data_IF_658520694304
#
_entry.id   IF_658520694304
#
_cell.length_a   1.000
_cell.length_b   1.000
_cell.length_c   1.000
_cell.angle_alpha   90.00
_cell.angle_beta   90.00
_cell.angle_gamma   90.00
#
_symmetry.space_group_name_H-M   'P 1'
#
loop_
_entity.id
_entity.type
_entity.pdbx_description
1 polymer ?
#
# COMPACT_ATOMS: atom_id res chain seq x y z
N UNK A 1 -2.35 -14.12 -17.72
CA UNK A 1 -2.27 -12.62 -17.34
C UNK A 1 -3.48 -12.31 -16.93
N UNK A 2 -4.29 -12.39 -15.90
CA UNK A 2 -5.23 -11.56 -16.02
C UNK A 2 -5.45 -10.27 -16.17
N UNK A 3 -5.95 -9.39 -17.00
CA UNK A 3 -6.31 -8.44 -17.15
C UNK A 3 -6.19 -7.31 -16.25
N UNK A 4 -5.47 -6.54 -16.42
CA UNK A 4 -5.18 -5.24 -15.15
C UNK A 4 -6.46 -4.28 -15.30
N UNK A 5 -7.17 -4.47 -16.43
CA UNK A 5 -8.28 -3.53 -16.68
C UNK A 5 -9.73 -4.24 -16.75
N UNK A 6 -10.67 -3.98 -15.72
CA UNK A 6 -12.39 -4.53 -15.92
C UNK A 6 -13.26 -3.23 -16.80
N UNK A 7 -14.13 -4.10 -17.45
CA UNK A 7 -14.53 -2.95 -18.08
C UNK A 7 -15.89 -3.18 -18.21
N UNK A 8 -17.34 -2.38 -17.92
CA UNK A 8 -18.53 -2.86 -18.02
C UNK A 8 -19.46 -1.56 -18.82
N UNK A 9 -19.51 -1.16 -19.96
CA UNK A 9 -20.44 -0.08 -20.39
C UNK A 9 -19.27 0.98 -19.96
N UNK A 10 -19.99 2.17 -19.63
CA UNK A 10 -19.56 3.50 -18.83
C UNK A 10 -18.37 3.13 -17.79
N UNK A 11 -18.19 2.23 -17.10
CA UNK A 11 -17.51 1.95 -16.25
C UNK A 11 -16.09 1.65 -16.67
N UNK A 12 -15.20 1.65 -16.21
CA UNK A 12 -13.91 0.73 -16.40
C UNK A 12 -12.85 1.31 -14.96
N UNK A 13 -12.53 0.39 -14.59
CA UNK A 13 -11.16 0.21 -13.30
C UNK A 13 -9.52 -0.64 -14.14
N UNK A 14 -8.93 0.43 -14.03
CA UNK A 14 -7.74 -0.50 -14.39
C UNK A 14 -6.87 -0.49 -12.61
N UNK A 15 -6.28 -1.05 -12.38
CA UNK A 15 -5.02 -1.72 -11.73
C UNK A 15 -3.70 -1.06 -12.24
N UNK A 16 -2.80 0.24 -11.94
CA UNK A 16 -1.53 0.24 -12.02
C UNK A 16 -0.58 0.33 -10.75
N UNK A 17 0.30 -0.30 -11.03
CA UNK A 17 1.60 -0.74 -10.21
C UNK A 17 2.49 0.50 -10.46
N UNK A 18 3.03 1.73 -9.53
CA UNK A 18 3.93 2.60 -9.51
C UNK A 18 5.02 1.77 -8.95
N UNK A 19 6.34 3.09 -9.67
CA UNK A 19 7.78 2.75 -8.91
C UNK A 19 7.52 3.24 -7.30
N UNK A 20 6.88 4.58 -7.99
CA UNK A 20 6.91 5.70 -6.47
C UNK A 20 5.77 5.71 -6.09
N UNK A 21 5.72 6.18 -4.39
CA UNK A 21 4.31 6.44 -3.93
C UNK A 21 3.59 4.99 -3.84
N UNK A 22 2.58 5.12 -3.41
CA UNK A 22 1.97 3.90 -3.46
C UNK A 22 1.64 3.07 -4.33
N UNK A 23 2.27 1.28 -4.32
CA UNK A 23 2.66 0.49 -4.95
C UNK A 23 1.55 0.34 -5.79
N UNK A 24 0.35 0.14 -5.98
CA UNK A 24 -0.80 -0.28 -6.55
C UNK A 24 -1.89 0.68 -6.26
N UNK A 25 -2.46 1.47 -7.54
CA UNK A 25 -3.33 2.27 -7.23
C UNK A 25 -4.54 1.72 -8.12
N UNK A 26 -5.67 2.35 -8.15
CA UNK A 26 -6.96 2.13 -8.99
C UNK A 26 -7.39 3.06 -9.38
N UNK A 27 -7.13 3.56 -10.70
CA UNK A 27 -7.83 4.10 -11.67
C UNK A 27 -9.27 3.82 -12.07
N UNK A 28 -10.42 4.17 -11.30
CA UNK A 28 -12.05 3.74 -11.72
C UNK A 28 -12.64 5.11 -12.48
N UNK A 29 -13.03 5.09 -13.75
CA UNK A 29 -13.85 5.69 -14.45
C UNK A 29 -15.30 5.21 -14.28
N UNK A 30 -16.07 6.38 -13.96
CA UNK A 30 -17.61 6.22 -14.08
C UNK A 30 -18.01 6.87 -14.63
N UNK A 31 -18.99 6.64 -15.67
CA UNK A 31 -19.81 7.49 -16.29
C UNK A 31 -18.43 8.60 -17.35
N UNK A 32 -18.81 10.22 -16.51
CA UNK A 32 -18.18 11.16 -16.93
C UNK A 32 -16.70 11.65 -15.63
N UNK A 33 -16.71 10.99 -14.81
CA UNK A 33 -15.72 11.55 -13.78
C UNK A 33 -14.70 10.02 -13.52
N UNK A 34 -13.23 10.40 -13.35
CA UNK A 34 -12.48 9.72 -13.20
C UNK A 34 -11.49 10.04 -11.79
N UNK A 35 -11.51 9.04 -11.25
CA UNK A 35 -10.63 8.95 -9.20
C UNK A 35 -10.09 7.79 -9.47
N UNK A 36 -8.78 8.07 -8.79
CA UNK A 36 -7.69 7.30 -8.38
C UNK A 36 -7.89 7.12 -6.83
N UNK A 37 -7.93 5.75 -6.58
CA UNK A 37 -7.85 4.86 -5.47
C UNK A 37 -6.96 4.28 -4.83
N UNK A 38 -6.20 4.53 -3.65
CA UNK A 38 -5.22 3.13 -3.16
C UNK A 38 -6.19 2.04 -2.11
N UNK A 39 -7.58 2.70 -1.76
CA UNK A 39 -8.15 1.43 -1.22
C UNK A 39 -9.86 1.01 -2.05
N UNK A 40 -9.90 -0.69 -1.78
CA UNK A 40 -10.83 -0.97 -2.41
C UNK A 40 -12.14 -0.49 -2.14
N UNK A 41 -12.39 -0.36 -1.12
CA UNK A 41 -13.68 0.07 -0.14
C UNK A 41 -14.06 1.76 -0.94
N UNK A 42 -13.20 2.41 -1.12
CA UNK A 42 -13.31 4.19 -1.42
C UNK A 42 -13.90 4.10 -2.91
N UNK A 43 -12.88 2.95 -3.14
CA UNK A 43 -13.63 3.09 -4.55
C UNK A 43 -14.57 2.29 -4.92
N UNK A 44 -15.33 1.26 -4.50
CA UNK A 44 -16.16 0.42 -4.15
C UNK A 44 -18.05 1.48 -4.11
N UNK A 45 -17.07 2.47 -2.95
CA UNK A 45 -18.35 3.38 -2.67
C UNK A 45 -18.40 4.65 -3.59
N UNK A 46 -17.33 4.90 -4.39
CA UNK A 46 -17.47 6.17 -5.75
C UNK A 46 -18.05 5.24 -7.06
N UNK A 47 -17.93 3.98 -6.86
CA UNK A 47 -18.43 3.44 -8.32
C UNK A 47 -20.03 3.36 -8.20
N UNK A 48 -20.81 3.10 -6.80
CA UNK A 48 -21.77 3.12 -5.88
C UNK A 48 -23.08 2.05 -7.29
N UNK A 49 -22.13 1.02 -7.18
CA UNK A 49 -22.80 0.16 -8.04
C UNK A 49 -23.43 -0.89 -7.46
N UNK A 50 -25.18 -1.12 -7.33
CA UNK A 50 -25.51 -2.22 -6.73
C UNK A 50 -25.06 -3.75 -6.49
N UNK A 51 -25.22 -4.08 -5.21
CA UNK A 51 -24.29 -5.55 -4.95
C UNK A 51 -25.10 -6.75 -5.77
N UNK A 52 -25.91 -6.79 -5.90
CA UNK A 52 -27.43 -7.37 -6.48
C UNK A 52 -27.07 -7.64 -8.20
N UNK A 53 -26.27 -6.90 -8.57
CA UNK A 53 -26.12 -6.73 -9.99
C UNK A 53 -24.78 -7.85 -10.34
N UNK A 54 -25.02 -8.62 -11.38
CA UNK A 54 -24.19 -9.14 -12.25
C UNK A 54 -22.64 -8.39 -12.10
N UNK A 55 -22.83 -7.25 -13.03
CA UNK A 55 -21.46 -6.39 -13.14
C UNK A 55 -21.18 -6.19 -11.55
N UNK A 56 -21.85 -5.85 -10.71
CA UNK A 56 -20.78 -5.52 -9.25
C UNK A 56 -20.40 -6.46 -8.33
N UNK A 57 -21.01 -8.16 -9.13
CA UNK A 57 -20.41 -9.29 -8.59
C UNK A 57 -19.35 -9.63 -8.96
N UNK A 58 -19.16 -8.89 -10.46
CA UNK A 58 -17.97 -9.44 -11.62
C UNK A 58 -17.10 -8.21 -10.87
N UNK A 59 -17.08 -7.37 -11.06
CA UNK A 59 -16.17 -5.84 -10.22
C UNK A 59 -15.58 -6.44 -8.72
N UNK A 60 -16.77 -6.56 -7.70
CA UNK A 60 -15.95 -7.15 -6.24
C UNK A 60 -15.01 -8.59 -6.15
N UNK A 61 -15.47 -9.57 -7.42
CA UNK A 61 -14.79 -11.03 -7.83
C UNK A 61 -13.22 -10.38 -8.26
N UNK A 62 -13.37 -9.57 -9.51
CA UNK A 62 -11.92 -8.95 -9.82
C UNK A 62 -10.88 -8.25 -8.68
N UNK A 63 -11.61 -7.54 -7.73
CA UNK A 63 -10.63 -6.72 -6.82
C UNK A 63 -10.18 -7.97 -6.11
N UNK A 64 -11.40 -8.62 -5.49
CA UNK A 64 -10.79 -10.07 -4.69
C UNK A 64 -10.06 -10.35 -4.96
N UNK A 65 -9.61 -11.09 -6.71
CA UNK A 65 -8.66 -11.79 -6.97
C UNK A 65 -7.10 -11.20 -7.01
N UNK A 66 -7.41 -9.94 -6.91
CA UNK A 66 -5.94 -8.69 -6.47
C UNK A 66 -5.45 -8.75 -4.86
N UNK A 67 -6.89 -9.25 -4.04
CA UNK A 67 -6.32 -8.74 -2.29
C UNK A 67 -6.13 -10.01 -1.74
N UNK A 68 -6.47 -11.42 -2.93
CA UNK A 68 -6.05 -12.64 -2.23
C UNK A 68 -4.53 -12.91 -2.06
N UNK A 69 -3.57 -11.49 -2.47
CA UNK A 69 -2.19 -11.26 -2.30
C UNK A 69 -2.01 -10.58 -1.03
N UNK A 70 -2.67 -10.60 0.21
CA UNK A 70 -2.49 -10.18 1.25
C UNK A 70 -1.19 -11.24 2.05
N UNK A 71 0.34 -10.80 1.71
CA UNK A 71 1.25 -11.03 2.10
C UNK A 71 1.11 -11.81 3.57
N UNK A 72 1.26 -12.58 4.11
CA UNK A 72 1.32 -13.24 5.34
C UNK A 72 1.58 -12.41 6.20
N UNK A 73 0.90 -12.09 7.76
CA UNK A 73 1.07 -10.99 8.46
C UNK A 73 3.22 -10.78 8.66
N UNK A 74 3.66 -9.91 8.63
CA UNK A 74 5.18 -9.95 8.68
C UNK A 74 5.31 -10.18 9.68
N UNK A 75 6.63 -10.98 9.88
CA UNK A 75 6.99 -11.73 11.31
C UNK A 75 7.19 -10.68 12.18
N UNK A 76 6.42 -10.85 13.03
CA UNK A 76 6.36 -9.57 14.49
C UNK A 76 7.46 -9.33 14.23
N UNK A 77 8.18 -8.38 14.73
CA UNK A 77 9.36 -8.35 15.29
C UNK A 77 9.26 -8.40 16.47
N UNK A 78 10.62 -9.38 17.03
CA UNK A 78 11.00 -9.93 18.15
C UNK A 78 12.01 -9.20 19.38
N UNK A 79 11.02 -7.57 19.52
CA UNK A 79 11.90 -6.99 20.51
C UNK A 79 12.23 -7.34 21.43
N UNK A 80 12.83 -8.11 21.41
CA UNK A 80 13.65 -9.22 22.49
C UNK A 80 15.15 -9.50 21.95
N UNK A 81 15.20 -9.71 20.20
CA UNK A 81 16.37 -9.35 20.22
C UNK A 81 17.01 -8.36 19.71
N UNK A 82 16.46 -7.13 19.20
CA UNK A 82 16.45 -5.51 19.56
C UNK A 82 17.37 -5.05 20.77
N UNK A 83 16.60 -5.71 21.75
CA UNK A 83 17.35 -5.19 22.86
C UNK A 83 18.83 -5.93 23.12
N UNK A 84 18.49 -7.12 22.82
CA UNK A 84 20.48 -8.24 22.87
C UNK A 84 21.42 -7.49 22.14
N UNK A 85 21.16 -6.73 20.93
CA UNK A 85 22.21 -6.64 20.25
C UNK A 85 22.87 -5.15 20.43
N UNK A 86 22.16 -4.81 21.32
CA UNK A 86 22.93 -3.04 22.01
C UNK A 86 22.72 -1.76 21.14
N UNK A 87 21.94 -1.63 21.02
CA UNK A 87 21.35 -0.01 20.84
C UNK A 87 20.93 0.00 21.94
N UNK A 88 21.55 0.27 22.97
CA UNK A 88 21.11 0.99 24.05
C UNK A 88 21.97 2.53 23.93
N UNK A 89 21.53 3.20 25.00
CA UNK A 89 21.99 4.61 25.15
C UNK A 89 23.80 5.11 26.08
N UNK A 90 24.42 3.65 25.82
CA UNK A 90 25.44 3.62 26.68
C UNK A 90 26.49 4.03 25.40
N UNK A 91 26.08 4.27 23.76
CA UNK A 91 26.77 4.47 22.93
C UNK A 91 26.60 6.38 22.86
N UNK A 92 26.24 6.80 23.96
CA UNK A 92 25.91 8.25 23.66
C UNK A 92 26.90 8.32 25.25
N UNK A 93 28.19 8.56 25.43
CA UNK A 93 29.32 8.88 26.39
C UNK A 93 30.67 9.33 25.45
N UNK A 94 30.88 9.18 24.33
CA UNK A 94 31.80 9.95 23.48
C UNK A 94 31.69 11.48 23.40
N UNK A 95 32.19 11.76 24.88
CA UNK A 95 32.56 13.44 24.78
C UNK A 95 33.58 13.90 23.33
N UNK A 96 32.56 14.97 22.60
CA UNK A 96 32.51 15.19 20.79
C UNK A 96 34.24 16.32 21.13
N UNK A 97 34.70 16.50 22.37
CA UNK A 97 35.80 17.36 22.09
C UNK A 97 37.29 16.59 22.48
N UNK A 98 37.14 14.53 23.05
CA UNK A 98 38.52 13.76 23.30
C UNK A 98 39.59 13.73 22.65
N UNK A 99 39.42 14.80 21.09
CA UNK A 99 39.90 14.56 19.79
C UNK A 99 41.06 15.97 19.66
N UNK A 100 40.30 17.32 20.34
CA UNK A 100 41.13 18.44 19.83
C UNK A 100 41.92 18.69 20.93
N UNK A 101 43.44 18.17 20.12
CA UNK A 101 44.50 19.12 20.86
C UNK A 101 44.68 20.36 20.21
N UNK A 102 44.96 21.46 21.34
CA UNK A 102 45.27 22.77 20.93
C UNK A 102 46.99 23.01 20.30
N UNK A 103 46.41 23.17 19.13
CA UNK A 103 48.29 23.68 18.61
C UNK A 103 49.23 24.95 19.49
N UNK A 104 49.71 24.89 19.93
CA UNK A 104 50.56 26.09 20.44
C UNK A 104 51.69 26.35 19.68
#
# INVERSE_FOLDING_TARGET
MKSERFSAGQLWVERTRQREGPPVVYVCMSGRSAMMFTDTKALLKFVRWPKGTPTGQALRDWLASFEQKAEAPAPKLDMTKIKAEGFGPEAHDDDPTANTKMVT
#
